data_IF_593315432583
#
_entry.id   IF_593315432583
#
_cell.length_a   1.000
_cell.length_b   1.000
_cell.length_c   1.000
_cell.angle_alpha   90.00
_cell.angle_beta   90.00
_cell.angle_gamma   90.00
#
_symmetry.space_group_name_H-M   'P 1'
#
loop_
_entity.id
_entity.type
_entity.pdbx_description
1 polymer ?
#
# COMPACT_ATOMS: atom_id res chain seq x y z
N UNK A 1 -5.60 4.49 19.43
CA UNK A 1 -5.89 3.44 17.79
C UNK A 1 -6.49 2.51 18.47
N UNK A 2 -7.77 1.65 18.09
CA UNK A 2 -9.23 1.07 18.43
C UNK A 2 -7.50 -0.41 18.26
N UNK A 3 -8.14 -0.63 19.24
CA UNK A 3 -6.76 -2.50 18.79
C UNK A 3 -7.24 -3.46 18.06
N UNK A 4 -8.71 -3.11 17.01
CA UNK A 4 -8.71 -3.97 15.96
C UNK A 4 -8.24 -3.16 14.72
N UNK A 5 -8.19 -2.02 14.45
CA UNK A 5 -7.26 -1.12 13.60
C UNK A 5 -5.86 -1.46 13.59
N UNK A 6 -4.94 -1.47 14.93
CA UNK A 6 -3.68 -2.01 15.39
C UNK A 6 -3.77 -3.51 14.79
N UNK A 7 -4.11 -4.29 15.08
CA UNK A 7 -4.34 -5.69 14.46
C UNK A 7 -4.31 -6.00 12.96
N UNK A 8 -5.39 -5.01 12.01
CA UNK A 8 -5.48 -5.11 10.80
C UNK A 8 -3.83 -4.50 10.28
N UNK A 9 -3.34 -3.02 10.89
CA UNK A 9 -2.44 -2.92 10.20
C UNK A 9 -1.11 -3.85 10.20
N UNK A 10 -1.04 -4.35 11.72
CA UNK A 10 -0.04 -5.57 11.98
C UNK A 10 0.15 -6.77 10.92
N UNK A 11 -0.64 -7.29 11.04
CA UNK A 11 -1.62 -8.45 10.11
C UNK A 11 -1.20 -7.85 8.58
N UNK A 12 -1.68 -7.44 8.27
CA UNK A 12 -1.59 -6.89 6.73
C UNK A 12 -0.09 -6.47 6.29
N UNK A 13 0.39 -6.05 7.40
CA UNK A 13 2.12 -5.78 7.28
C UNK A 13 2.69 -7.31 7.29
N UNK A 14 2.27 -8.13 8.03
CA UNK A 14 2.98 -9.69 8.15
C UNK A 14 3.14 -10.07 6.32
N UNK A 15 1.81 -10.14 5.65
CA UNK A 15 1.59 -10.59 4.42
C UNK A 15 2.32 -9.66 3.29
N UNK A 16 2.06 -8.46 3.71
CA UNK A 16 3.05 -7.45 2.70
C UNK A 16 4.52 -8.32 2.34
N UNK A 17 5.20 -8.25 3.77
CA UNK A 17 6.42 -8.50 3.90
C UNK A 17 6.86 -10.05 3.62
N UNK A 18 5.72 -11.13 3.94
CA UNK A 18 6.14 -12.45 2.55
C UNK A 18 6.08 -12.10 0.99
N UNK A 19 4.59 -11.53 0.96
CA UNK A 19 4.67 -11.39 -0.80
C UNK A 19 5.62 -10.59 -1.11
N UNK A 20 6.11 -9.35 -0.63
CA UNK A 20 7.37 -8.47 -0.86
C UNK A 20 8.83 -9.49 -1.15
N UNK A 21 9.47 -10.24 -0.17
CA UNK A 21 10.08 -11.04 -0.41
C UNK A 21 9.63 -12.24 -2.01
N UNK A 22 8.88 -12.70 -1.49
CA UNK A 22 8.33 -14.16 -2.33
C UNK A 22 8.53 -13.47 -3.51
N UNK A 23 7.68 -12.35 -4.16
CA UNK A 23 8.16 -11.86 -5.42
C UNK A 23 8.92 -11.11 -5.93
N UNK A 24 9.79 -10.33 -5.15
CA UNK A 24 10.62 -9.83 -5.39
C UNK A 24 12.26 -10.85 -5.87
N UNK A 25 12.06 -12.00 -5.04
CA UNK A 25 13.27 -13.04 -5.54
C UNK A 25 12.45 -13.27 -7.31
N UNK A 26 11.45 -13.79 -7.23
CA UNK A 26 10.97 -14.34 -8.76
C UNK A 26 11.12 -13.10 -9.52
N UNK A 27 10.83 -11.47 -9.20
CA UNK A 27 11.18 -11.09 -10.07
C UNK A 27 12.66 -10.56 -10.96
N UNK A 28 13.03 -11.05 -9.61
CA UNK A 28 15.01 -11.00 -9.37
C UNK A 28 15.73 -11.98 -10.59
N UNK A 29 14.84 -13.18 -10.04
CA UNK A 29 15.56 -13.77 -11.63
C UNK A 29 15.25 -14.19 -12.62
N UNK A 30 14.22 -13.37 -13.14
CA UNK A 30 13.43 -13.29 -14.29
C UNK A 30 14.07 -12.62 -15.36
N UNK A 31 14.13 -11.14 -14.71
CA UNK A 31 14.32 -10.14 -15.10
C UNK A 31 15.59 -9.04 -14.69
N UNK A 32 15.55 -8.42 -13.80
CA UNK A 32 17.11 -7.95 -13.31
C UNK A 32 16.92 -7.83 -11.79
N UNK A 33 17.77 -6.94 -10.84
CA UNK A 33 17.77 -6.59 -9.41
C UNK A 33 16.70 -5.53 -9.43
N UNK A 34 17.01 -4.59 -10.52
CA UNK A 34 16.66 -3.06 -11.11
C UNK A 34 14.96 -3.16 -11.01
N UNK A 35 13.93 -3.92 -11.61
CA UNK A 35 12.64 -4.59 -11.82
C UNK A 35 12.30 -4.84 -10.53
N UNK A 36 13.06 -5.77 -9.40
CA UNK A 36 13.07 -6.20 -8.58
C UNK A 36 12.52 -4.93 -7.18
N UNK A 37 13.49 -3.94 -7.24
CA UNK A 37 13.53 -2.60 -6.52
C UNK A 37 12.45 -1.93 -6.58
N UNK A 38 11.83 -1.31 -8.35
CA UNK A 38 10.47 -1.03 -8.39
C UNK A 38 9.59 -2.07 -7.51
N UNK A 39 9.32 -3.15 -7.57
CA UNK A 39 8.43 -3.74 -7.33
C UNK A 39 8.40 -3.37 -6.20
N UNK A 40 9.38 -3.65 -5.38
CA UNK A 40 9.34 -3.13 -3.81
C UNK A 40 9.31 -1.97 -3.41
N UNK A 41 9.24 -0.78 -4.14
CA UNK A 41 8.90 0.59 -3.88
C UNK A 41 7.37 0.22 -3.97
N UNK A 42 7.07 -0.04 -4.88
CA UNK A 42 5.30 -0.05 -5.91
C UNK A 42 4.79 -0.42 -3.99
N UNK A 43 5.19 -2.01 -3.58
CA UNK A 43 4.46 -2.53 -2.37
C UNK A 43 4.86 -1.93 -0.97
N UNK A 44 5.67 -0.77 -0.44
CA UNK A 44 6.62 -0.06 0.13
C UNK A 44 5.32 1.16 0.12
N UNK A 45 5.71 2.07 -0.74
CA UNK A 45 5.09 3.15 -0.83
C UNK A 45 3.10 2.73 -0.23
N UNK A 46 2.57 1.81 -1.19
CA UNK A 46 1.17 1.11 -0.76
C UNK A 46 1.33 1.22 0.58
N UNK A 47 1.63 0.40 1.44
CA UNK A 47 2.02 0.16 2.62
C UNK A 47 2.06 1.33 3.66
N UNK A 48 3.00 2.41 3.49
CA UNK A 48 3.16 3.40 4.12
C UNK A 48 1.53 4.17 4.05
N UNK A 49 0.78 4.40 2.58
CA UNK A 49 -0.25 4.74 2.43
C UNK A 49 -1.62 4.11 3.31
N UNK A 50 -1.21 3.01 3.17
CA UNK A 50 -2.73 2.21 3.77
C UNK A 50 -2.20 2.73 5.45
N UNK A 51 -0.78 2.25 5.93
CA UNK A 51 -1.02 2.58 7.31
C UNK A 51 -1.19 4.37 8.35
N UNK A 52 -0.84 5.30 6.85
CA UNK A 52 -1.06 6.73 7.20
C UNK A 52 -2.68 6.66 7.01
N UNK A 53 -3.50 6.01 5.95
CA UNK A 53 -4.91 6.40 5.87
C UNK A 53 -5.61 5.69 7.04
N UNK A 54 -5.37 4.53 7.31
CA UNK A 54 -5.91 3.98 8.81
C UNK A 54 -5.89 4.79 10.14
N UNK A 55 -4.39 5.49 10.25
CA UNK A 55 -4.21 6.50 11.41
C UNK A 55 -5.17 7.37 11.35
N UNK A 56 -5.30 8.00 9.76
CA UNK A 56 -6.42 9.49 10.30
C UNK A 56 -7.57 8.90 9.90
N UNK A 57 -7.95 8.18 9.70
CA UNK A 57 -9.29 7.36 9.67
C UNK A 57 -9.93 6.87 11.41
N UNK A 58 -9.26 6.51 11.16
CA UNK A 58 -9.10 5.85 13.22
C UNK A 58 -9.37 7.17 13.98
N UNK A 59 -8.62 8.70 13.71
CA UNK A 59 -8.50 9.55 14.59
C UNK A 59 -9.78 10.48 14.18
N UNK A 60 -9.92 10.52 12.91
CA UNK A 60 -11.50 11.01 12.56
C UNK A 60 -12.36 10.51 13.27
N UNK A 61 -12.60 9.24 13.29
CA UNK A 61 -13.61 8.04 13.87
C UNK A 61 -14.16 8.33 15.20
N UNK A 62 -12.56 8.53 15.81
CA UNK A 62 -13.00 8.83 17.11
C UNK A 62 -13.21 10.00 18.00
N UNK A 63 -12.63 11.15 16.93
CA UNK A 63 -12.86 12.86 17.64
C UNK A 63 -14.83 12.86 16.41
N UNK A 64 -15.15 12.94 17.79
CA UNK A 64 -16.91 13.34 17.15
C UNK A 64 -16.84 14.92 16.52
N UNK A 65 -16.05 15.22 16.89
CA UNK A 65 -16.07 16.66 16.67
C UNK A 65 -15.02 17.28 14.86
N UNK A 66 -14.56 15.95 14.55
CA UNK A 66 -13.28 16.79 13.26
C UNK A 66 -13.93 15.95 12.40
N UNK A 67 -15.56 16.07 11.69
CA UNK A 67 -16.21 15.83 11.02
C UNK A 67 -15.77 16.67 9.84
N UNK A 68 -14.49 16.90 9.37
CA UNK A 68 -14.68 18.31 7.94
C UNK A 68 -14.57 16.80 6.82
N UNK A 69 -15.40 16.88 5.93
CA UNK A 69 -15.48 16.23 4.61
C UNK A 69 -14.41 17.04 3.79
N UNK A 70 -14.01 17.96 3.92
CA UNK A 70 -12.87 18.92 3.02
C UNK A 70 -11.76 18.51 3.35
N UNK A 71 -11.47 18.03 4.52
CA UNK A 71 -10.34 17.49 5.24
C UNK A 71 -9.98 16.34 4.26
N UNK A 72 -11.02 15.28 4.62
CA UNK A 72 -10.51 13.94 4.67
C UNK A 72 -10.54 13.87 3.22
N UNK A 73 -10.92 14.42 2.07
CA UNK A 73 -10.89 14.50 0.58
C UNK A 73 -9.54 15.15 0.11
N UNK A 74 -9.12 16.39 0.95
CA UNK A 74 -7.80 16.90 0.83
C UNK A 74 -6.34 15.95 0.90
N UNK A 75 -6.93 14.65 1.97
CA UNK A 75 -5.77 13.82 2.37
C UNK A 75 -5.74 12.71 1.51
N UNK A 76 -7.27 12.32 0.97
CA UNK A 76 -7.22 11.12 0.16
C UNK A 76 -6.48 11.74 -1.47
N UNK A 77 -6.32 13.16 -1.96
CA UNK A 77 -5.51 13.21 -2.94
C UNK A 77 -4.51 13.30 -2.95
N UNK A 78 -4.19 14.19 -1.97
CA UNK A 78 -2.60 14.00 -1.44
C UNK A 78 -1.85 12.73 -1.69
N UNK A 79 -2.63 11.67 -1.03
CA UNK A 79 -1.86 10.51 -0.83
C UNK A 79 -1.87 9.73 -2.41
N UNK A 80 -2.98 9.58 -3.18
CA UNK A 80 -3.17 9.48 -4.66
C UNK A 80 -2.23 9.84 -5.51
N UNK A 81 -2.02 11.35 -5.32
CA UNK A 81 -1.25 12.28 -6.12
C UNK A 81 0.15 11.74 -5.56
N UNK A 82 0.89 11.29 -4.82
CA UNK A 82 1.94 10.68 -4.73
C UNK A 82 2.39 9.46 -5.28
N UNK A 83 1.17 8.44 -5.19
CA UNK A 83 1.24 7.12 -6.01
C UNK A 83 1.58 7.71 -7.41
N UNK A 84 0.35 8.57 -7.85
CA UNK A 84 0.54 8.59 -8.96
C UNK A 84 2.14 9.81 -9.50
N UNK A 85 2.52 10.54 -8.61
CA UNK A 85 3.69 11.28 -8.99
C UNK A 85 4.53 9.96 -9.56
N UNK A 86 5.10 9.20 -8.54
CA UNK A 86 5.94 8.50 -8.85
C UNK A 86 5.47 7.21 -9.76
N UNK A 87 4.83 6.75 -9.98
CA UNK A 87 4.18 6.01 -11.51
C UNK A 87 4.69 6.92 -12.68
N UNK A 88 4.62 8.15 -12.71
CA UNK A 88 4.84 8.64 -13.54
C UNK A 88 6.51 9.18 -13.78
N UNK A 89 6.76 9.24 -12.96
CA UNK A 89 8.47 9.39 -12.94
C UNK A 89 9.06 7.89 -13.24
N UNK A 90 8.68 6.79 -13.17
CA UNK A 90 8.53 5.50 -13.71
C UNK A 90 8.59 5.48 -14.96
N UNK A 91 7.92 6.05 -15.08
CA UNK A 91 7.22 5.93 -17.27
C UNK A 91 8.42 6.66 -17.35
N UNK A 92 8.58 7.54 -17.41
CA UNK A 92 9.42 8.55 -17.69
C UNK A 92 11.01 7.80 -18.21
N UNK A 93 11.61 6.81 -17.44
CA UNK A 93 12.76 6.14 -17.34
C UNK A 93 12.40 4.84 -18.27
N UNK A 94 11.64 4.11 -18.17
CA UNK A 94 11.33 3.01 -18.74
C UNK A 94 9.53 2.88 -18.10
N UNK A 95 8.65 1.93 -19.66
CA UNK A 95 7.54 2.13 -19.41
C UNK A 95 7.20 0.52 -18.62
N UNK A 96 8.17 -0.61 -18.50
CA UNK A 96 7.89 -1.51 -17.99
C UNK A 96 8.02 -1.12 -16.94
N UNK A 97 8.74 -0.32 -16.39
CA UNK A 97 8.83 0.24 -14.67
C UNK A 97 7.63 0.72 -13.93
N UNK A 98 7.46 0.73 -15.06
CA UNK A 98 5.67 1.38 -13.79
C UNK A 98 4.42 0.12 -14.40
N UNK A 99 4.61 -0.82 -15.21
CA UNK A 99 3.97 -2.08 -14.98
C UNK A 99 4.57 -3.06 -13.96
N UNK A 100 5.36 -3.00 -13.47
CA UNK A 100 6.39 -4.12 -12.62
C UNK A 100 6.14 -3.35 -10.69
N UNK A 101 5.94 -1.37 -11.03
CA UNK A 101 5.24 -0.82 -9.91
C UNK A 101 4.07 -0.68 -9.49
N UNK A 102 2.75 -1.17 -10.81
CA UNK A 102 1.93 -1.22 -10.13
C UNK A 102 1.12 -2.47 -10.10
N UNK A 103 2.37 -3.83 -10.12
CA UNK A 103 2.37 -4.92 -9.94
C UNK A 103 2.56 -4.51 -8.19
N UNK A 104 3.02 -4.12 -7.44
CA UNK A 104 3.73 -4.08 -6.65
C UNK A 104 2.68 -3.23 -5.63
N UNK A 105 2.28 -2.14 -5.95
CA UNK A 105 0.81 -1.61 -5.63
C UNK A 105 -0.40 -2.74 -5.58
N UNK A 106 -1.01 -3.30 -6.53
CA UNK A 106 -1.61 -4.64 -6.59
C UNK A 106 -1.49 -5.41 -5.23
N UNK A 107 -0.34 -6.26 -5.33
CA UNK A 107 -0.14 -7.16 -4.40
C UNK A 107 -0.32 -6.21 -3.00
N UNK A 108 0.06 -5.63 -2.74
CA UNK A 108 -0.94 -5.16 -1.42
C UNK A 108 -2.01 -5.11 -0.76
N UNK A 109 -2.52 -4.86 -1.97
CA UNK A 109 -4.53 -4.81 -2.46
C UNK A 109 -4.60 -6.21 -1.82
N UNK A 110 -3.99 -7.56 -2.48
CA UNK A 110 -3.99 -8.54 -2.29
C UNK A 110 -4.01 -9.43 -0.82
N UNK A 111 -2.91 -8.19 -0.33
CA UNK A 111 -2.28 -8.72 1.04
C UNK A 111 -3.70 -8.40 2.18
N UNK A 112 -4.32 -7.25 2.24
CA UNK A 112 -5.51 -6.30 2.66
C UNK A 112 -6.78 -7.71 2.61
N UNK A 113 -6.63 -8.04 1.07
CA UNK A 113 -7.75 -8.88 1.22
C UNK A 113 -7.52 -10.27 1.89
N UNK A 114 -6.59 -10.74 1.56
CA UNK A 114 -6.11 -11.96 2.38
C UNK A 114 -6.35 -12.11 3.92
N UNK A 115 -5.97 -10.97 4.33
CA UNK A 115 -6.22 -10.55 5.89
C UNK A 115 -7.70 -10.89 6.09
N UNK A 116 -8.18 -9.56 4.96
CA UNK A 116 -10.24 -9.40 5.75
C UNK A 116 -10.79 -10.59 5.39
N UNK A 117 -10.75 -11.56 4.44
CA UNK A 117 -11.23 -13.15 4.05
C UNK A 117 -10.62 -13.77 5.51
N UNK A 118 -9.47 -13.59 6.21
CA UNK A 118 -9.13 -14.23 7.32
C UNK A 118 -10.34 -13.92 8.76
N UNK A 119 -9.88 -12.97 8.45
CA UNK A 119 -11.41 -12.18 10.06
C UNK A 119 -12.60 -12.74 9.39
N UNK A 120 -13.09 -12.75 8.22
CA UNK A 120 -14.69 -13.45 8.39
C UNK A 120 -14.84 -14.44 8.66
N UNK A 121 -13.60 -15.28 8.90
CA UNK A 121 -14.01 -16.65 8.77
C UNK A 121 -13.74 -17.39 10.32
N UNK A 122 -13.14 -16.33 11.37
CA UNK A 122 -13.34 -16.47 12.67
C UNK A 122 -14.88 -15.76 13.31
#
# INVERSE_FOLDING_TARGET
MEDEVKDLIKTTIKYDFILLISIAIIIAMLFNMVYSLIYILGLVISMINFIVNSIVLNYELNKKQFKSPILNIVSLLIRTSIICTIAIVLFTYNKYYLIVYIIGVIMHFIAIILYATKLRRI
#
